data_IF_881156813366
#
_entry.id   IF_881156813366
#
_cell.length_a   1.000
_cell.length_b   1.000
_cell.length_c   1.000
_cell.angle_alpha   90.00
_cell.angle_beta   90.00
_cell.angle_gamma   90.00
#
_symmetry.space_group_name_H-M   'P 1'
#
loop_
_entity.id
_entity.type
_entity.pdbx_description
1 polymer ?
#
# COMPACT_ATOMS: atom_id res chain seq x y z
N UNK A 1 -16.22 -5.15 21.59
CA UNK A 1 -14.65 -5.68 21.27
C UNK A 1 -14.39 -6.44 22.34
N UNK A 2 -14.38 -6.15 23.34
CA UNK A 2 -13.44 -7.02 24.66
C UNK A 2 -13.81 -8.08 24.76
N UNK A 3 -15.42 -8.22 25.25
CA UNK A 3 -16.05 -9.37 25.69
C UNK A 3 -15.96 -10.57 24.49
N UNK A 4 -15.93 -9.71 23.19
CA UNK A 4 -16.19 -11.21 22.30
C UNK A 4 -14.68 -11.40 21.86
N UNK A 5 -13.64 -10.82 22.10
CA UNK A 5 -12.00 -11.12 21.80
C UNK A 5 -11.55 -12.20 22.94
N UNK A 6 -12.39 -12.20 24.34
CA UNK A 6 -12.31 -13.07 25.40
C UNK A 6 -13.07 -13.98 25.26
N UNK A 7 -14.40 -14.19 24.90
CA UNK A 7 -14.87 -15.41 24.32
C UNK A 7 -13.99 -16.39 23.24
N UNK A 8 -13.82 -15.62 22.81
CA UNK A 8 -13.38 -15.92 21.09
C UNK A 8 -11.73 -16.82 21.92
N UNK A 9 -11.51 -16.63 22.85
CA UNK A 9 -10.28 -16.99 23.22
C UNK A 9 -10.20 -18.24 24.88
N UNK A 10 -11.19 -17.95 25.30
CA UNK A 10 -11.81 -19.14 26.28
C UNK A 10 -12.36 -20.48 25.38
N UNK A 11 -12.75 -19.80 24.18
CA UNK A 11 -13.74 -21.06 23.39
C UNK A 11 -12.74 -22.11 22.87
N UNK A 12 -11.24 -21.12 22.49
CA UNK A 12 -9.80 -21.82 22.15
C UNK A 12 -9.25 -22.86 23.12
N UNK A 13 -9.35 -21.92 23.85
CA UNK A 13 -8.89 -22.67 25.48
C UNK A 13 -9.55 -23.94 25.83
N UNK A 14 -10.67 -24.18 25.31
CA UNK A 14 -11.70 -24.87 25.57
C UNK A 14 -12.40 -24.75 27.08
N UNK A 15 -11.88 -23.17 27.92
CA UNK A 15 -12.59 -23.06 29.35
C UNK A 15 -13.73 -22.67 29.15
N UNK A 16 -14.65 -24.02 29.35
CA UNK A 16 -15.85 -24.34 29.74
C UNK A 16 -16.73 -23.02 30.58
N UNK A 17 -16.22 -23.60 31.65
CA UNK A 17 -16.50 -22.71 33.02
C UNK A 17 -16.69 -21.24 32.95
N UNK A 18 -15.30 -21.02 32.36
CA UNK A 18 -15.41 -19.27 32.32
C UNK A 18 -16.30 -18.43 30.89
N UNK A 19 -16.10 -19.56 30.20
CA UNK A 19 -17.16 -19.01 29.22
C UNK A 19 -18.71 -18.91 29.07
N UNK A 20 -19.19 -20.18 30.22
CA UNK A 20 -20.35 -20.15 30.31
C UNK A 20 -20.99 -18.61 31.70
N UNK A 21 -19.94 -18.21 31.90
CA UNK A 21 -19.89 -16.81 32.76
C UNK A 21 -19.98 -15.94 32.22
N UNK A 22 -18.92 -15.79 30.79
CA UNK A 22 -19.10 -14.37 29.96
C UNK A 22 -20.13 -14.14 29.00
N UNK A 23 -20.82 -15.62 28.58
CA UNK A 23 -21.67 -15.27 27.28
C UNK A 23 -23.13 -14.77 27.63
N UNK A 24 -23.54 -14.68 28.63
CA UNK A 24 -25.06 -13.91 29.04
C UNK A 24 -24.41 -12.24 28.63
N UNK A 25 -23.35 -12.23 29.04
CA UNK A 25 -23.20 -10.63 29.12
C UNK A 25 -23.02 -9.82 27.88
N UNK A 26 -21.97 -11.14 27.15
CA UNK A 26 -21.84 -10.67 25.02
C UNK A 26 -23.02 -11.03 25.11
N UNK A 27 -24.15 -11.40 25.22
CA UNK A 27 -25.60 -11.79 24.25
C UNK A 27 -26.20 -10.41 24.45
N UNK A 28 -26.05 -10.34 25.63
CA UNK A 28 -26.59 -9.20 26.00
C UNK A 28 -26.20 -7.72 25.58
N UNK A 29 -24.83 -7.67 25.14
CA UNK A 29 -24.69 -6.37 24.89
C UNK A 29 -24.56 -7.10 23.39
N UNK A 30 -24.74 -7.53 22.27
CA UNK A 30 -25.12 -8.19 21.19
C UNK A 30 -26.05 -7.52 20.54
N UNK A 31 -27.14 -8.42 21.39
CA UNK A 31 -28.46 -7.59 21.39
C UNK A 31 -29.11 -6.03 21.56
N UNK A 32 -28.33 -5.57 22.31
CA UNK A 32 -28.57 -4.34 22.48
C UNK A 32 -27.88 -3.22 21.47
N UNK A 33 -26.55 -3.55 20.47
CA UNK A 33 -26.01 -3.07 19.60
C UNK A 33 -27.07 -3.47 18.46
N UNK A 34 -27.60 -4.45 18.34
CA UNK A 34 -28.60 -4.92 17.01
C UNK A 34 -29.82 -3.88 17.30
N UNK A 35 -30.09 -3.89 18.25
CA UNK A 35 -31.31 -3.21 18.99
C UNK A 35 -31.46 -1.93 18.38
N UNK A 36 -30.15 -1.19 18.27
CA UNK A 36 -29.53 0.23 18.41
C UNK A 36 -29.68 0.59 16.86
N UNK A 37 -28.81 -0.29 16.01
CA UNK A 37 -29.06 -0.38 14.94
C UNK A 37 -30.16 -0.60 13.99
N UNK A 38 -31.09 -0.78 13.95
CA UNK A 38 -32.41 -1.19 13.51
C UNK A 38 -33.26 -0.55 14.21
N UNK A 39 -33.34 0.38 15.53
CA UNK A 39 -34.04 0.88 15.84
C UNK A 39 -33.61 2.32 15.64
N UNK A 40 -32.61 2.81 15.71
CA UNK A 40 -31.44 4.02 15.82
C UNK A 40 -31.24 4.37 14.35
N UNK A 41 -29.88 3.53 14.41
CA UNK A 41 -29.06 4.15 13.46
C UNK A 41 -29.16 3.87 12.24
N UNK A 42 -30.05 2.61 11.91
CA UNK A 42 -30.28 2.74 10.23
C UNK A 42 -31.90 3.67 9.67
N UNK A 43 -32.92 3.60 10.87
CA UNK A 43 -33.65 4.19 9.78
C UNK A 43 -33.47 6.10 10.34
N UNK A 44 -32.60 5.90 11.01
CA UNK A 44 -31.88 8.00 10.64
C UNK A 44 -30.84 7.70 9.68
N UNK A 45 -30.05 6.97 9.35
CA UNK A 45 -29.36 6.49 8.11
C UNK A 45 -29.66 6.70 7.05
N UNK A 46 -31.04 5.94 6.31
CA UNK A 46 -32.17 6.39 5.67
C UNK A 46 -32.69 7.75 5.43
N UNK A 47 -33.04 8.16 7.07
CA UNK A 47 -33.55 9.40 6.25
C UNK A 47 -32.26 10.81 6.17
N UNK A 48 -31.08 10.59 6.27
CA UNK A 48 -30.14 11.52 6.59
C UNK A 48 -28.96 11.78 5.57
N UNK A 49 -28.76 10.05 4.99
CA UNK A 49 -28.56 10.09 3.76
C UNK A 49 -28.69 9.90 2.20
N UNK A 50 -27.96 10.79 1.22
CA UNK A 50 -28.79 10.84 -0.09
C UNK A 50 -28.22 9.72 -0.98
N UNK A 51 -28.80 9.55 -2.18
CA UNK A 51 -28.20 7.81 -2.78
C UNK A 51 -27.22 8.12 -2.98
N UNK A 52 -26.34 9.41 -3.13
CA UNK A 52 -24.76 9.57 -3.77
C UNK A 52 -23.96 8.97 -2.72
N UNK A 53 -24.01 9.61 -1.29
CA UNK A 53 -23.39 9.07 -0.39
C UNK A 53 -23.86 7.69 0.09
N UNK A 54 -24.96 6.75 -0.44
CA UNK A 54 -24.89 5.11 -0.09
C UNK A 54 -24.33 4.80 -1.16
N UNK A 55 -24.08 5.27 -2.62
CA UNK A 55 -23.14 5.02 -3.49
C UNK A 55 -21.60 4.96 -2.99
N UNK A 56 -21.13 6.17 -2.61
CA UNK A 56 -20.00 6.11 -1.71
C UNK A 56 -19.65 5.29 -0.90
N UNK A 57 -20.36 4.93 -0.12
CA UNK A 57 -20.02 4.03 0.89
C UNK A 57 -19.88 2.52 0.61
N UNK A 58 -20.84 2.51 -0.33
CA UNK A 58 -20.77 1.13 -0.86
C UNK A 58 -19.47 0.68 -2.02
N UNK A 59 -18.80 1.89 -2.21
CA UNK A 59 -17.56 1.71 -3.19
C UNK A 59 -16.72 1.27 -2.11
N UNK A 60 -16.55 1.83 -0.66
CA UNK A 60 -15.66 0.93 0.17
C UNK A 60 -15.87 0.30 0.86
N UNK A 61 -16.87 -0.70 0.97
CA UNK A 61 -17.66 -1.51 1.98
C UNK A 61 -16.61 -3.07 1.65
N UNK A 62 -16.22 -2.92 0.17
CA UNK A 62 -15.36 -4.25 -0.42
C UNK A 62 -13.98 -4.12 0.28
N UNK A 63 -13.47 -3.20 1.21
CA UNK A 63 -12.29 -3.22 1.72
C UNK A 63 -11.78 -4.14 3.22
N UNK A 64 -13.26 -3.74 3.59
CA UNK A 64 -13.77 -4.13 5.04
C UNK A 64 -14.48 -5.20 5.05
N UNK A 65 -15.00 -5.92 3.85
CA UNK A 65 -15.12 -6.84 3.62
C UNK A 65 -16.67 -7.42 4.55
N UNK A 66 -17.46 -8.16 4.64
CA UNK A 66 -18.85 -8.49 5.49
C UNK A 66 -18.91 -10.17 6.28
N UNK A 67 -19.32 -10.03 7.17
CA UNK A 67 -20.23 -10.94 8.10
C UNK A 67 -21.29 -11.53 7.57
N UNK A 68 -21.41 -12.69 7.23
CA UNK A 68 -22.32 -13.73 7.05
C UNK A 68 -23.20 -13.93 5.59
N UNK A 69 -22.42 -12.55 4.74
CA UNK A 69 -23.53 -12.63 3.65
C UNK A 69 -21.82 -12.48 2.28
N UNK A 70 -21.92 -12.55 1.49
CA UNK A 70 -21.44 -12.32 0.25
C UNK A 70 -22.04 -11.55 -0.93
N UNK A 71 -22.14 -10.30 -0.86
CA UNK A 71 -23.01 -9.44 -1.54
C UNK A 71 -22.39 -9.93 -3.20
N UNK A 72 -23.14 -9.52 -4.12
CA UNK A 72 -23.20 -9.53 -5.76
C UNK A 72 -22.55 -8.29 -6.47
N UNK A 73 -21.31 -8.17 -6.42
CA UNK A 73 -20.92 -6.79 -7.07
C UNK A 73 -20.85 -6.66 -8.64
N UNK A 74 -21.60 -7.33 -9.48
CA UNK A 74 -22.44 -7.74 -10.79
C UNK A 74 -22.28 -5.90 -11.67
N UNK A 75 -22.11 -5.11 -10.68
CA UNK A 75 -22.32 -3.57 -11.58
C UNK A 75 -21.19 -2.62 -11.38
N UNK A 76 -20.50 -1.54 -12.07
CA UNK A 76 -19.56 -0.46 -12.10
C UNK A 76 -18.86 0.13 -10.31
N UNK A 77 -17.28 -0.20 -10.74
CA UNK A 77 -16.48 0.54 -10.04
C UNK A 77 -16.82 2.11 -10.44
N UNK A 78 -17.00 2.86 -9.81
CA UNK A 78 -16.96 3.97 -9.70
C UNK A 78 -15.49 4.25 -9.32
N UNK A 79 -15.08 4.68 -9.72
CA UNK A 79 -13.31 5.40 -9.51
C UNK A 79 -13.35 7.06 -9.03
N UNK A 80 -13.37 6.84 -7.64
CA UNK A 80 -13.04 8.20 -7.30
C UNK A 80 -12.81 9.31 -7.94
N UNK A 81 -13.59 10.09 -8.07
CA UNK A 81 -13.25 11.84 -9.14
C UNK A 81 -12.67 12.09 -8.20
N UNK A 82 -11.37 12.77 -8.16
CA UNK A 82 -10.45 13.89 -7.43
C UNK A 82 -12.07 14.75 -7.10
N UNK A 83 -11.53 15.18 -5.98
CA UNK A 83 -12.84 16.38 -4.75
C UNK A 83 -12.30 17.61 -5.26
N UNK A 84 -10.89 17.88 -5.57
CA UNK A 84 -10.34 19.10 -5.50
C UNK A 84 -10.08 19.38 -7.36
N UNK A 85 -9.72 20.53 -7.58
CA UNK A 85 -9.58 21.12 -8.77
C UNK A 85 -8.04 21.45 -8.84
N UNK A 86 -7.19 21.07 -9.89
CA UNK A 86 -5.70 21.20 -9.95
C UNK A 86 -5.21 20.07 -9.04
N UNK A 87 -5.87 18.93 -8.93
CA UNK A 87 -4.96 17.47 -8.71
C UNK A 87 -4.56 16.92 -9.63
N UNK A 88 -3.77 15.68 -9.50
CA UNK A 88 -3.94 15.03 -10.34
C UNK A 88 -4.05 13.50 -9.79
N UNK A 89 -5.49 13.24 -10.35
CA UNK A 89 -6.05 12.47 -10.04
C UNK A 89 -5.41 10.92 -10.63
N UNK A 90 -5.28 10.01 -9.14
CA UNK A 90 -4.84 8.36 -9.14
C UNK A 90 -5.90 7.52 -8.87
N UNK A 91 -5.63 6.44 -8.53
CA UNK A 91 -6.71 4.80 -8.50
C UNK A 91 -7.63 5.65 -7.62
N UNK A 92 -6.80 6.05 -6.32
CA UNK A 92 -7.61 6.16 -5.36
C UNK A 92 -6.96 7.79 -4.83
N UNK A 93 -8.07 8.70 -4.94
CA UNK A 93 -7.94 10.35 -4.65
C UNK A 93 -7.21 10.66 -5.53
N UNK A 94 -6.93 12.06 -5.21
CA UNK A 94 -6.01 12.95 -5.71
C UNK A 94 -5.28 13.81 -4.87
N UNK A 95 -3.59 14.01 -5.44
CA UNK A 95 -2.45 14.87 -4.92
C UNK A 95 -2.47 16.02 -6.14
N UNK A 96 -1.77 17.13 -5.46
CA UNK A 96 -1.13 18.21 -6.47
C UNK A 96 -0.31 17.69 -6.87
N UNK A 97 0.76 18.28 -7.47
CA UNK A 97 1.90 18.37 -8.45
C UNK A 97 2.52 17.92 -7.32
N UNK A 98 2.86 19.36 -6.53
CA UNK A 98 3.98 19.54 -5.60
C UNK A 98 3.60 18.51 -4.40
N UNK A 99 2.84 18.26 -3.72
CA UNK A 99 2.29 17.25 -2.74
C UNK A 99 3.47 15.90 -3.03
N UNK A 100 2.54 15.44 -4.63
CA UNK A 100 3.27 14.04 -5.13
C UNK A 100 5.06 14.30 -5.45
N UNK A 101 5.49 15.56 -5.32
CA UNK A 101 6.83 15.29 -5.45
C UNK A 101 7.01 15.45 -4.25
N UNK A 102 6.61 16.21 -3.07
CA UNK A 102 7.23 16.32 -1.44
C UNK A 102 7.27 14.54 -1.13
N UNK A 103 6.06 13.86 -1.20
CA UNK A 103 5.68 12.58 -0.84
C UNK A 103 7.07 11.72 -1.45
N UNK A 104 7.62 11.54 -2.30
CA UNK A 104 8.33 11.00 -3.09
C UNK A 104 9.83 11.40 -2.67
N UNK A 105 10.00 11.90 -2.41
CA UNK A 105 11.47 12.79 -2.04
C UNK A 105 11.67 12.52 -0.31
N UNK A 106 10.07 12.49 0.57
CA UNK A 106 9.91 12.21 1.85
C UNK A 106 10.14 10.29 2.02
N UNK A 107 9.73 9.45 1.12
CA UNK A 107 10.31 8.15 1.03
C UNK A 107 11.26 7.30 1.96
N UNK A 108 11.17 6.81 2.79
CA UNK A 108 12.28 6.08 3.40
C UNK A 108 13.27 5.13 2.73
N UNK A 109 13.18 5.24 1.36
CA UNK A 109 13.23 4.57 -0.18
C UNK A 109 13.89 5.39 -0.99
N UNK A 110 15.24 5.18 -1.64
CA UNK A 110 15.60 5.83 -2.91
C UNK A 110 14.69 5.55 -3.92
N UNK A 111 14.03 5.57 -5.16
CA UNK A 111 13.15 5.53 -6.15
C UNK A 111 14.31 6.05 -7.29
N UNK A 112 13.97 5.28 -8.50
CA UNK A 112 14.40 5.54 -9.96
C UNK A 112 13.29 4.89 -10.62
N UNK A 113 12.75 5.36 -11.96
CA UNK A 113 12.16 5.61 -13.22
C UNK A 113 12.61 5.46 -14.03
N UNK A 114 12.50 4.07 -15.08
CA UNK A 114 13.08 3.99 -16.48
C UNK A 114 11.59 3.54 -17.26
N UNK A 115 11.32 4.50 -18.55
CA UNK A 115 10.62 4.05 -18.86
C UNK A 115 10.29 3.12 -19.90
N UNK A 116 9.08 2.88 -21.04
CA UNK A 116 9.53 1.55 -21.77
C UNK A 116 10.40 1.62 -22.78
N UNK A 117 10.88 2.48 -22.93
CA UNK A 117 11.66 3.02 -23.81
C UNK A 117 13.12 3.19 -23.66
N UNK A 118 13.44 2.67 -22.28
CA UNK A 118 14.94 2.27 -21.42
C UNK A 118 15.23 3.95 -21.10
N UNK A 119 14.26 5.04 -21.36
CA UNK A 119 15.06 5.96 -20.80
C UNK A 119 14.49 6.49 -19.56
N UNK A 120 15.80 7.18 -18.46
CA UNK A 120 15.60 7.36 -16.98
C UNK A 120 14.66 8.81 -17.21
N UNK A 121 13.17 8.59 -16.61
CA UNK A 121 12.17 9.90 -16.13
C UNK A 121 12.13 10.17 -15.32
N UNK A 122 12.76 9.51 -14.02
CA UNK A 122 12.34 10.19 -12.46
C UNK A 122 13.63 9.40 -11.88
N UNK A 123 14.16 10.23 -10.48
CA UNK A 123 14.45 9.89 -9.20
C UNK A 123 14.03 10.33 -7.98
N UNK A 124 13.62 9.83 -7.33
CA UNK A 124 13.78 10.91 -5.94
C UNK A 124 15.24 11.15 -5.30
N UNK A 125 15.04 12.91 -5.69
CA UNK A 125 16.42 13.36 -5.28
C UNK A 125 15.97 13.87 -3.38
N UNK A 126 16.34 12.62 -2.60
CA UNK A 126 16.28 12.88 -1.13
C UNK A 126 17.48 13.29 -1.08
N UNK A 127 17.50 14.15 0.50
CA UNK A 127 18.55 14.28 0.75
C UNK A 127 19.47 13.17 1.17
N UNK A 128 19.28 12.44 1.33
CA UNK A 128 20.08 11.08 1.82
C UNK A 128 20.04 9.72 0.88
N UNK A 129 20.37 10.06 -0.13
CA UNK A 129 19.96 9.50 -1.05
C UNK A 129 21.43 8.28 -1.48
N UNK A 130 21.27 6.98 -1.27
CA UNK A 130 22.23 6.23 -1.07
C UNK A 130 22.97 6.12 -2.51
N UNK A 131 22.64 6.13 -3.46
CA UNK A 131 23.31 6.41 -4.52
C UNK A 131 23.41 7.76 -5.39
N UNK A 132 24.16 8.56 -5.37
CA UNK A 132 23.83 9.68 -5.96
C UNK A 132 23.75 9.66 -7.75
N UNK A 133 23.13 10.70 -8.16
CA UNK A 133 22.33 11.09 -9.26
C UNK A 133 22.88 12.30 -9.81
N UNK A 134 23.37 12.42 -10.87
CA UNK A 134 23.30 13.98 -11.89
C UNK A 134 22.12 14.40 -12.66
N UNK A 135 21.48 15.48 -12.03
CA UNK A 135 20.17 15.64 -13.10
C UNK A 135 20.60 15.52 -14.85
N UNK A 136 21.85 16.04 -14.92
CA UNK A 136 21.98 15.53 -17.01
C UNK A 136 22.01 13.70 -17.19
N UNK A 137 21.40 12.80 -15.97
CA UNK A 137 20.92 11.61 -16.60
C UNK A 137 19.07 11.53 -16.90
N UNK A 138 18.41 11.93 -16.48
CA UNK A 138 16.76 12.45 -16.97
C UNK A 138 16.85 12.00 -18.59
N UNK A 139 16.60 11.61 -19.03
CA UNK A 139 16.05 11.31 -20.74
C UNK A 139 17.43 11.01 -21.08
N UNK A 140 18.43 9.78 -20.53
CA UNK A 140 19.61 9.28 -20.83
C UNK A 140 18.88 7.58 -21.02
N UNK A 141 19.33 6.82 -21.88
CA UNK A 141 18.91 5.46 -21.81
C UNK A 141 19.90 5.04 -20.40
N UNK A 142 19.28 4.20 -19.91
CA UNK A 142 19.71 3.62 -18.50
C UNK A 142 20.75 2.19 -18.74
N UNK A 143 21.44 1.91 -19.72
CA UNK A 143 22.33 1.28 -19.98
C UNK A 143 23.91 2.10 -20.36
N UNK A 144 23.40 3.45 -20.70
CA UNK A 144 24.71 4.19 -20.91
C UNK A 144 24.90 4.70 -19.07
N UNK A 145 24.10 4.49 -18.52
CA UNK A 145 24.30 4.86 -16.90
C UNK A 145 24.89 4.39 -16.08
N UNK A 146 25.07 2.65 -16.38
CA UNK A 146 25.95 1.65 -15.98
C UNK A 146 27.38 1.63 -16.70
N UNK A 147 28.39 1.16 -15.59
CA UNK A 147 29.54 0.23 -16.38
C UNK A 147 29.22 -0.83 -17.43
N UNK A 148 30.26 -0.94 -17.66
CA UNK A 148 29.98 -2.06 -19.27
C UNK A 148 30.29 -3.17 -18.42
N UNK A 149 30.74 -3.73 -17.09
CA UNK A 149 30.65 -4.72 -16.44
C UNK A 149 29.51 -5.61 -15.87
N UNK A 150 28.66 -4.25 -15.92
CA UNK A 150 26.88 -4.34 -15.24
C UNK A 150 25.72 -4.41 -16.27
N UNK A 151 26.52 -3.68 -17.26
CA UNK A 151 25.51 -3.21 -18.16
C UNK A 151 24.43 -4.23 -18.94
N UNK A 152 24.90 -5.79 -18.93
CA UNK A 152 24.48 -6.87 -19.23
C UNK A 152 23.72 -7.54 -18.41
N UNK A 153 23.22 -7.40 -17.25
CA UNK A 153 22.34 -7.12 -16.18
C UNK A 153 21.40 -6.60 -16.10
N UNK A 154 21.32 -5.28 -16.23
CA UNK A 154 20.46 -4.30 -16.60
C UNK A 154 19.56 -4.28 -17.80
N UNK A 155 20.11 -4.97 -19.09
CA UNK A 155 19.40 -5.57 -20.00
C UNK A 155 19.12 -6.91 -20.06
N UNK A 156 19.68 -7.81 -19.07
CA UNK A 156 18.71 -8.96 -18.97
C UNK A 156 17.65 -8.93 -18.03
N UNK A 157 17.35 -8.20 -17.18
CA UNK A 157 16.32 -7.70 -16.24
C UNK A 157 15.06 -6.73 -17.38
N UNK A 158 15.66 -5.57 -18.23
CA UNK A 158 14.91 -5.43 -19.14
C UNK A 158 14.22 -6.17 -19.80
N UNK A 159 14.79 -6.82 -20.28
CA UNK A 159 14.44 -8.08 -21.08
C UNK A 159 13.36 -8.71 -20.97
N UNK A 160 13.25 -9.75 -19.10
CA UNK A 160 12.83 -10.03 -18.74
C UNK A 160 11.54 -9.48 -18.20
N UNK A 161 11.39 -8.40 -17.77
CA UNK A 161 10.24 -7.27 -17.41
C UNK A 161 9.16 -7.10 -18.76
N UNK A 162 9.79 -7.28 -19.79
CA UNK A 162 9.31 -6.44 -21.35
C UNK A 162 8.40 -8.01 -21.78
N UNK A 163 9.26 -8.82 -21.66
CA UNK A 163 8.78 -9.97 -22.20
C UNK A 163 7.27 -11.02 -21.08
N UNK A 164 7.33 -10.07 -19.59
CA UNK A 164 6.51 -10.61 -18.82
C UNK A 164 7.21 -12.29 -17.87
N UNK A 165 8.41 -12.75 -18.65
CA UNK A 165 9.01 -13.42 -18.04
C UNK A 165 9.02 -13.43 -16.34
N UNK A 166 9.34 -12.32 -15.91
CA UNK A 166 9.87 -12.10 -14.72
C UNK A 166 9.15 -10.37 -14.56
N UNK A 167 8.37 -10.06 -12.91
CA UNK A 167 8.00 -8.56 -12.32
C UNK A 167 8.61 -8.15 -11.62
N UNK A 168 9.72 -9.38 -11.20
CA UNK A 168 10.50 -8.46 -9.81
C UNK A 168 12.38 -9.17 -10.08
N UNK A 169 12.68 -8.58 -9.71
CA UNK A 169 14.36 -8.92 -9.45
C UNK A 169 14.94 -7.67 -8.46
N UNK A 170 16.01 -8.66 -7.74
CA UNK A 170 16.35 -8.06 -6.66
C UNK A 170 17.96 -8.70 -5.94
N UNK A 171 17.98 -7.65 -5.28
CA UNK A 171 19.77 -8.23 -4.63
C UNK A 171 20.05 -6.77 -3.70
N UNK A 172 21.04 -7.72 -2.70
CA UNK A 172 21.57 -6.61 -1.97
C UNK A 172 23.16 -6.50 -1.65
N UNK A 173 23.71 -5.76 -1.17
CA UNK A 173 24.81 -5.12 -1.37
C UNK A 173 25.36 -4.77 0.10
N UNK A 174 26.92 -5.11 0.34
CA UNK A 174 27.18 -3.97 1.95
C UNK A 174 28.20 -2.76 1.02
N UNK A 175 27.96 -2.02 1.82
CA UNK A 175 28.21 -0.46 0.91
C UNK A 175 28.75 0.64 2.50
N UNK A 176 29.86 1.08 2.13
CA UNK A 176 30.39 1.75 3.66
C UNK A 176 29.70 0.86 5.06
N UNK A 177 29.88 -0.46 5.48
CA UNK A 177 29.27 -0.78 6.39
C UNK A 177 27.72 -0.97 7.19
N UNK A 178 26.62 -0.49 5.74
CA UNK A 178 25.41 -0.60 5.76
C UNK A 178 24.88 -1.69 4.57
N UNK A 179 23.53 -2.38 4.91
CA UNK A 179 23.32 -3.30 4.51
C UNK A 179 22.14 -2.53 3.28
N UNK A 180 22.38 -2.54 2.31
CA UNK A 180 21.20 -2.38 1.40
C UNK A 180 21.12 -3.51 0.15
N UNK A 181 19.53 -3.34 0.25
CA UNK A 181 18.69 -4.11 -0.12
C UNK A 181 17.86 -3.25 -1.46
N UNK A 182 18.34 -3.60 -2.88
CA UNK A 182 17.83 -3.23 -4.14
C UNK A 182 17.00 -3.60 -4.90
N UNK A 183 15.92 -3.27 -5.32
CA UNK A 183 14.85 -4.44 -6.25
C UNK A 183 14.36 -3.24 -7.17
N UNK A 184 13.90 -4.65 -8.15
CA UNK A 184 13.36 -3.61 -9.69
C UNK A 184 12.01 -4.38 -9.78
N UNK A 185 11.36 -3.76 -10.35
CA UNK A 185 9.78 -3.93 -10.49
C UNK A 185 9.45 -3.57 -11.77
N UNK A 186 8.83 -4.85 -12.49
CA UNK A 186 7.98 -4.36 -13.93
C UNK A 186 6.92 -3.51 -13.68
N UNK A 187 6.96 -2.43 -13.92
CA UNK A 187 5.73 -0.89 -13.84
C UNK A 187 4.99 -1.92 -15.31
N UNK A 188 3.61 -1.92 -14.69
CA UNK A 188 2.55 -2.12 -15.65
C UNK A 188 0.87 -1.35 -15.55
N UNK A 189 0.33 -1.19 -16.70
CA UNK A 189 -1.09 -0.38 -16.74
C UNK A 189 -1.97 -1.43 -15.98
N UNK A 190 -3.33 -1.60 -15.69
CA UNK A 190 -4.11 -2.20 -15.13
C UNK A 190 -4.64 -3.76 -16.79
N UNK A 191 -4.16 -3.14 -18.05
CA UNK A 191 -4.28 -4.06 -18.44
C UNK A 191 -3.39 -4.86 -19.15
N UNK A 192 -1.80 -4.80 -18.00
CA UNK A 192 -0.68 -5.81 -18.19
C UNK A 192 -0.09 -5.04 -18.95
N UNK A 193 -0.17 -3.85 -19.78
CA UNK A 193 1.17 -3.22 -20.95
C UNK A 193 2.34 -2.59 -19.62
N UNK A 194 3.38 -2.98 -20.14
CA UNK A 194 4.44 -2.70 -19.64
C UNK A 194 4.57 -1.11 -19.58
N UNK A 195 4.67 -0.41 -18.60
CA UNK A 195 5.21 0.87 -18.61
C UNK A 195 6.51 1.37 -18.39
N UNK A 196 7.19 0.47 -17.94
CA UNK A 196 8.61 0.74 -17.61
C UNK A 196 9.11 0.00 -15.99
N UNK A 197 10.63 0.44 -15.88
CA UNK A 197 10.77 -0.37 -14.45
C UNK A 197 10.91 0.43 -13.04
N UNK A 198 11.19 0.41 -12.13
CA UNK A 198 11.29 0.83 -11.08
C UNK A 198 12.15 0.28 -10.26
N UNK A 199 12.89 1.17 -9.91
CA UNK A 199 14.50 0.82 -9.19
C UNK A 199 13.99 1.33 -7.53
N UNK A 200 14.05 0.38 -7.14
CA UNK A 200 13.84 1.03 -5.12
C UNK A 200 15.25 0.28 -4.18
N UNK A 201 15.56 1.54 -4.00
CA UNK A 201 16.81 1.35 -2.96
C UNK A 201 16.79 1.62 -1.48
N UNK A 202 16.79 0.21 -0.62
CA UNK A 202 16.40 0.69 0.84
C UNK A 202 18.03 0.25 2.02
N UNK A 203 18.05 1.52 2.72
CA UNK A 203 18.92 0.99 3.70
C UNK A 203 18.45 0.10 4.69
N UNK A 204 18.58 -1.28 4.98
CA UNK A 204 17.88 -2.22 5.98
C UNK A 204 18.80 -2.16 7.16
N UNK A 205 19.75 -1.48 7.29
CA UNK A 205 20.78 -1.79 8.38
C UNK A 205 19.85 -2.03 9.66
N UNK A 206 19.26 -0.75 10.04
CA UNK A 206 18.47 -0.58 11.14
C UNK A 206 17.40 -1.23 11.41
N UNK A 207 16.49 -1.29 9.96
CA UNK A 207 15.02 -2.29 10.13
C UNK A 207 15.55 -3.85 10.91
N UNK A 208 16.76 -4.21 10.43
CA UNK A 208 17.62 -5.67 10.62
C UNK A 208 17.59 -5.46 12.57
N UNK A 209 17.42 -4.31 12.97
CA UNK A 209 17.79 -4.03 14.66
C UNK A 209 16.42 -4.68 15.24
N UNK A 210 15.36 -3.85 14.73
CA UNK A 210 14.45 -4.13 14.92
C UNK A 210 14.07 -6.02 15.57
N UNK A 211 14.58 -6.02 16.74
CA UNK A 211 13.91 -6.93 17.80
C UNK A 211 12.86 -6.85 18.61
N UNK A 212 12.09 -5.91 19.01
CA UNK A 212 11.10 -5.90 20.22
C UNK A 212 10.27 -4.75 19.52
N UNK A 213 8.99 -5.35 20.09
CA UNK A 213 7.66 -4.68 19.94
C UNK A 213 7.60 -2.57 20.17
N UNK A 214 7.68 -2.17 19.81
CA UNK A 214 7.45 -0.38 19.92
C UNK A 214 5.88 0.00 19.73
N UNK A 215 4.80 -0.01 20.67
CA UNK A 215 3.80 0.25 20.26
C UNK A 215 2.83 1.79 20.71
N UNK A 216 3.87 2.27 21.16
CA UNK A 216 3.76 3.54 21.63
C UNK A 216 4.63 4.46 21.24
N UNK A 217 4.00 5.80 20.87
CA UNK A 217 5.24 6.76 20.79
C UNK A 217 5.67 7.32 22.16
N UNK A 218 7.29 7.59 22.03
CA UNK A 218 7.91 8.23 22.97
C UNK A 218 8.81 8.96 23.02
N UNK A 219 8.24 9.83 22.66
CA UNK A 219 8.92 11.79 22.52
C UNK A 219 9.00 12.31 23.59
N UNK A 220 9.69 12.49 24.45
CA UNK A 220 9.93 13.14 25.57
C UNK A 220 10.39 15.18 24.68
#
# INVERSE_FOLDING_TARGET
RKKLKDAIRLSDERSRDELSKLLPSLLIAINEMIYKEENILFPTALKLLSEKEWEEIKSGEKEIGFSFITPDYSSNENKAEGKFSGEINLSTGGLTREQLDAILKTLPIDISFVDENDEVRYYSDSKDRIFPRSPGVIGRRVQKCHPPKSVHIVEKILSAFKSGERDVAEFFIRLNGREIHIRYFAVRDDNGKYLGTLEVSQDVTDIKKLNEEKRLLNWE
#
